data_IF_500157648539
#
_entry.id   IF_500157648539
#
_cell.length_a   1.000
_cell.length_b   1.000
_cell.length_c   1.000
_cell.angle_alpha   90.00
_cell.angle_beta   90.00
_cell.angle_gamma   90.00
#
_symmetry.space_group_name_H-M   'P 1'
#
loop_
_entity.id
_entity.type
_entity.pdbx_description
1 polymer ?
#
# COMPACT_ATOMS: atom_id res chain seq x y z
N UNK A 1 -33.03 11.29 -11.19
CA UNK A 1 -32.34 11.58 -11.98
C UNK A 1 -31.05 10.96 -12.31
N UNK A 2 -31.20 10.28 -13.85
CA UNK A 2 -30.20 9.32 -14.16
C UNK A 2 -28.56 9.93 -14.02
N UNK A 3 -28.62 11.28 -13.76
CA UNK A 3 -27.51 12.25 -13.68
C UNK A 3 -26.91 11.79 -12.00
N UNK A 4 -27.68 11.68 -11.31
CA UNK A 4 -27.17 11.11 -10.09
C UNK A 4 -26.81 9.92 -9.72
N UNK A 5 -27.13 9.07 -10.66
CA UNK A 5 -26.61 7.56 -10.72
C UNK A 5 -25.29 7.47 -10.88
N UNK A 6 -25.18 8.19 -12.45
CA UNK A 6 -23.74 8.58 -12.41
C UNK A 6 -22.74 8.84 -11.91
N UNK A 7 -23.01 10.02 -11.22
CA UNK A 7 -21.82 10.76 -11.04
C UNK A 7 -21.57 10.06 -8.99
N UNK A 8 -22.75 9.12 -8.65
CA UNK A 8 -22.22 8.06 -7.64
C UNK A 8 -21.29 7.10 -8.56
N UNK A 9 -21.76 6.53 -9.70
CA UNK A 9 -20.85 5.21 -10.10
C UNK A 9 -19.18 6.06 -10.19
N UNK A 10 -19.46 6.99 -10.86
CA UNK A 10 -17.94 7.57 -11.25
C UNK A 10 -17.23 7.79 -9.70
N UNK A 11 -17.88 8.20 -8.61
CA UNK A 11 -17.67 8.33 -7.23
C UNK A 11 -16.85 6.87 -6.72
N UNK A 12 -17.88 5.98 -6.91
CA UNK A 12 -17.21 4.68 -6.67
C UNK A 12 -15.69 4.07 -6.87
N UNK A 13 -16.14 4.58 -8.48
CA UNK A 13 -14.80 3.48 -9.60
C UNK A 13 -13.68 4.56 -8.60
N UNK A 14 -13.72 6.40 -8.43
CA UNK A 14 -12.18 6.59 -8.15
C UNK A 14 -11.87 6.79 -6.65
N UNK A 15 -13.18 6.20 -5.92
CA UNK A 15 -12.79 5.60 -4.04
C UNK A 15 -12.10 5.22 -4.25
N UNK A 16 -12.62 3.48 -5.57
CA UNK A 16 -11.74 2.22 -5.25
C UNK A 16 -10.15 2.59 -6.04
N UNK A 17 -10.44 3.07 -6.80
CA UNK A 17 -9.18 3.69 -7.20
C UNK A 17 -7.98 4.20 -5.91
N UNK A 18 -8.40 5.28 -5.39
CA UNK A 18 -7.99 5.80 -4.06
C UNK A 18 -7.61 4.68 -3.20
N UNK A 19 -8.27 3.49 -2.80
CA UNK A 19 -8.11 2.14 -1.74
C UNK A 19 -6.76 1.74 -2.70
N UNK A 20 -7.03 1.29 -3.71
CA UNK A 20 -5.83 0.44 -4.02
C UNK A 20 -4.70 1.15 -4.06
N UNK A 21 -4.75 2.68 -4.28
CA UNK A 21 -3.04 3.62 -4.04
C UNK A 21 -2.99 3.47 -2.45
N UNK A 22 -4.04 3.48 -1.65
CA UNK A 22 -3.41 3.60 -0.27
C UNK A 22 -2.97 2.42 0.53
N UNK A 23 -3.74 1.10 -0.30
CA UNK A 23 -2.85 -0.20 0.06
C UNK A 23 -1.42 -0.44 -0.22
N UNK A 24 -1.24 0.10 -1.78
CA UNK A 24 0.19 0.51 -2.17
C UNK A 24 1.32 1.31 -1.33
N UNK A 25 0.65 1.97 -1.01
CA UNK A 25 1.37 2.97 0.19
C UNK A 25 1.70 2.49 1.45
N UNK A 26 0.61 2.22 2.28
CA UNK A 26 0.64 1.25 2.94
C UNK A 26 1.65 0.03 3.13
N UNK A 27 1.87 -0.72 2.34
CA UNK A 27 2.53 -1.79 2.06
C UNK A 27 4.68 -1.49 1.60
N UNK A 28 4.33 0.17 1.06
CA UNK A 28 5.55 0.53 0.80
C UNK A 28 6.27 1.46 1.79
N UNK A 29 5.19 1.55 2.85
CA UNK A 29 5.42 2.18 4.04
C UNK A 29 5.35 0.91 4.90
N UNK A 30 5.44 -0.20 4.99
CA UNK A 30 5.40 -1.31 6.06
C UNK A 30 4.66 -1.04 6.74
N UNK A 31 3.09 -0.67 6.93
CA UNK A 31 2.33 -0.16 7.93
C UNK A 31 2.09 -1.57 7.97
N UNK A 32 2.12 -1.83 9.72
CA UNK A 32 0.95 -2.78 10.28
C UNK A 32 -0.33 -3.39 9.89
N UNK A 33 -1.29 -4.62 9.94
CA UNK A 33 -2.64 -4.26 10.15
C UNK A 33 -3.39 -2.99 11.10
N UNK A 34 -2.59 -3.50 12.72
CA UNK A 34 -3.10 -2.41 13.33
C UNK A 34 -3.39 -0.62 12.90
N UNK A 35 -1.98 -0.73 12.08
CA UNK A 35 -2.26 1.04 11.69
C UNK A 35 -3.16 1.24 10.59
N UNK A 36 -2.95 -0.01 9.50
CA UNK A 36 -4.08 0.04 8.30
C UNK A 36 -5.65 0.14 9.12
N UNK A 37 -6.04 -0.33 10.38
CA UNK A 37 -7.37 -0.67 10.89
C UNK A 37 -7.72 0.93 11.71
N UNK A 38 -6.34 1.91 11.68
CA UNK A 38 -6.97 3.45 12.21
C UNK A 38 -7.82 4.40 11.39
N UNK A 39 -7.22 3.58 9.99
CA UNK A 39 -7.67 4.63 8.77
C UNK A 39 -9.41 4.19 8.28
N UNK A 40 -10.38 4.54 9.81
CA UNK A 40 -11.85 4.16 9.34
C UNK A 40 -12.38 4.13 8.13
N UNK A 41 -11.78 5.09 7.52
CA UNK A 41 -12.37 5.47 5.94
C UNK A 41 -12.46 4.18 5.04
N UNK A 42 -11.52 3.48 5.03
CA UNK A 42 -11.12 2.03 4.59
C UNK A 42 -12.35 1.25 4.29
N UNK A 43 -13.03 1.04 5.71
CA UNK A 43 -14.54 0.25 5.87
C UNK A 43 -15.38 0.62 5.38
N UNK A 44 -15.93 2.29 4.89
CA UNK A 44 -17.00 2.40 4.49
C UNK A 44 -16.97 2.09 2.80
N UNK A 45 -18.22 1.86 2.51
CA UNK A 45 -18.62 1.28 1.27
C UNK A 45 -19.81 2.25 0.23
N UNK A 46 -20.56 2.93 1.38
CA UNK A 46 -21.06 4.51 0.80
C UNK A 46 -20.06 5.37 0.08
N UNK A 47 -19.76 5.38 -1.29
CA UNK A 47 -19.22 6.95 -2.07
C UNK A 47 -19.68 8.03 -1.46
N UNK A 48 -19.42 9.26 -0.74
CA UNK A 48 -18.91 10.61 -0.81
C UNK A 48 -18.26 11.27 -0.96
N UNK A 49 -18.81 12.45 -1.52
CA UNK A 49 -17.38 13.55 -1.63
C UNK A 49 -16.31 13.51 -0.30
N UNK A 50 -17.46 13.62 0.95
CA UNK A 50 -16.20 13.59 2.07
C UNK A 50 -15.47 12.61 2.10
N UNK A 51 -16.03 11.31 2.00
CA UNK A 51 -15.35 10.37 2.32
C UNK A 51 -14.21 10.04 1.05
N UNK A 52 -13.76 10.98 -0.43
CA UNK A 52 -12.98 10.96 -0.89
C UNK A 52 -11.93 12.01 -0.55
N UNK A 53 -12.44 13.00 -0.16
CA UNK A 53 -11.21 13.76 0.63
C UNK A 53 -10.98 13.83 1.62
N UNK A 54 -11.22 12.59 2.28
CA UNK A 54 -10.20 11.65 3.48
C UNK A 54 -9.38 10.81 2.54
N UNK A 55 -10.12 9.94 1.88
CA UNK A 55 -8.89 9.13 0.90
C UNK A 55 -7.38 10.44 0.30
N UNK A 56 -8.19 11.31 -0.42
CA UNK A 56 -7.34 11.78 -1.11
C UNK A 56 -6.00 12.55 0.39
N UNK A 57 -6.19 12.92 1.78
CA UNK A 57 -5.95 13.82 2.67
C UNK A 57 -4.87 12.23 2.72
N UNK A 58 -5.26 11.39 3.43
CA UNK A 58 -4.46 10.46 3.42
C UNK A 58 -3.23 9.89 2.87
N UNK A 59 -3.83 9.79 1.83
CA UNK A 59 -2.75 9.46 0.61
C UNK A 59 -1.81 10.32 0.16
N UNK A 60 -2.18 11.90 0.15
CA UNK A 60 -0.61 12.68 -0.03
C UNK A 60 0.08 12.68 1.63
N UNK A 61 -0.85 12.51 2.85
CA UNK A 61 0.24 12.78 3.56
C UNK A 61 1.12 11.41 3.65
N UNK A 62 0.84 10.16 3.14
CA UNK A 62 1.41 9.12 3.50
C UNK A 62 2.64 9.51 1.89
N UNK A 63 2.45 10.01 1.12
CA UNK A 63 3.30 10.22 -0.19
C UNK A 63 4.31 11.10 0.33
N UNK A 64 3.96 12.03 1.18
CA UNK A 64 5.07 13.22 2.05
C UNK A 64 5.52 12.16 2.60
N UNK A 65 5.24 11.01 4.00
CA UNK A 65 5.88 10.75 4.77
C UNK A 65 6.77 9.65 3.84
N UNK A 66 6.40 9.27 2.58
CA UNK A 66 7.42 7.83 2.02
C UNK A 66 8.60 8.61 1.46
N UNK A 67 8.16 9.78 0.85
CA UNK A 67 9.30 10.67 0.38
C UNK A 67 10.34 11.37 1.43
N UNK A 68 9.98 11.79 2.34
CA UNK A 68 10.49 11.92 3.59
C UNK A 68 11.73 10.76 4.27
N UNK A 69 11.36 9.77 4.26
CA UNK A 69 12.29 8.34 4.75
C UNK A 69 11.96 7.55 3.32
N UNK A 70 12.28 8.34 2.13
CA UNK A 70 12.43 7.34 1.04
C UNK A 70 13.98 6.00 1.22
N UNK A 71 15.47 7.09 1.50
CA UNK A 71 16.23 6.17 1.74
C UNK A 71 16.01 5.48 2.53
N UNK A 72 15.29 5.13 3.42
CA UNK A 72 15.07 4.42 4.59
C UNK A 72 14.68 3.00 4.07
N UNK A 73 13.71 3.32 3.64
CA UNK A 73 12.55 2.16 2.54
C UNK A 73 13.62 1.75 1.74
N UNK A 74 14.43 2.48 1.25
CA UNK A 74 15.26 1.63 0.17
C UNK A 74 16.34 0.68 0.50
N UNK A 75 16.68 0.95 1.89
CA UNK A 75 17.73 0.34 2.71
C UNK A 75 17.10 -1.07 3.22
N UNK A 76 15.79 -0.66 3.51
CA UNK A 76 15.12 -2.12 4.29
C UNK A 76 14.78 -3.26 2.91
N UNK A 77 14.52 -2.39 2.06
CA UNK A 77 14.40 -3.46 0.28
C UNK A 77 15.51 -4.05 0.37
N UNK A 78 16.77 -3.37 0.43
CA UNK A 78 17.90 -3.63 -0.42
C UNK A 78 18.57 -4.82 0.62
N UNK A 79 18.07 -4.55 2.04
CA UNK A 79 18.26 -5.64 2.85
C UNK A 79 17.87 -6.94 2.94
N UNK A 80 16.47 -6.83 2.44
CA UNK A 80 15.49 -7.74 2.42
C UNK A 80 16.29 -8.70 1.07
N UNK A 81 16.51 -8.02 0.18
CA UNK A 81 17.17 -8.82 -0.92
C UNK A 81 18.22 -9.45 -0.97
N UNK A 82 19.31 -8.94 -0.18
CA UNK A 82 20.42 -9.14 -0.02
C UNK A 82 20.24 -10.56 1.36
N UNK A 83 18.88 -10.71 2.10
CA UNK A 83 19.00 -11.75 3.17
C UNK A 83 18.46 -12.61 2.34
N UNK A 84 17.54 -12.73 1.51
CA UNK A 84 17.05 -13.81 0.43
C UNK A 84 17.75 -14.56 -0.54
N UNK A 85 18.77 -13.90 -0.67
CA UNK A 85 19.81 -14.32 -1.88
C UNK A 85 20.99 -14.70 -0.94
N UNK A 86 20.89 -14.17 0.17
CA UNK A 86 22.10 -15.42 1.01
C UNK A 86 21.08 -16.89 1.62
N UNK A 87 19.72 -16.77 1.66
CA UNK A 87 19.48 -17.27 2.05
C UNK A 87 18.98 -18.69 1.00
N UNK A 88 19.18 -18.46 -0.65
CA UNK A 88 19.25 -18.97 -1.59
C UNK A 88 20.32 -19.87 -1.87
N UNK A 89 21.79 -18.68 -1.67
CA UNK A 89 23.24 -19.64 -1.77
C UNK A 89 23.26 -20.64 -0.41
N UNK A 90 22.59 -20.69 0.59
CA UNK A 90 23.00 -21.31 1.62
C UNK A 90 22.01 -22.84 1.53
N UNK A 91 20.87 -22.55 0.85
CA UNK A 91 20.24 -23.50 0.39
C UNK A 91 20.70 -24.43 -0.67
N UNK A 92 21.36 -23.78 -1.74
CA UNK A 92 22.13 -24.30 -2.33
C UNK A 92 23.73 -24.85 -2.12
N UNK A 93 24.36 -24.59 -1.09
CA UNK A 93 25.52 -25.09 -0.41
C UNK A 93 24.75 -26.59 -0.04
N UNK A 94 24.31 -26.86 0.45
CA UNK A 94 23.46 -27.72 1.62
C UNK A 94 22.68 -28.87 0.33
N UNK A 95 22.71 -28.66 -1.15
CA UNK A 95 22.38 -29.69 -1.97
C UNK A 95 23.74 -30.53 -1.60
N UNK A 96 23.78 -31.79 -1.33
CA UNK A 96 24.75 -32.49 -1.68
C UNK A 96 25.23 -32.83 -3.04
N UNK A 97 26.29 -31.49 -3.87
CA UNK A 97 27.36 -32.56 -5.24
C UNK A 97 27.37 -33.69 -5.27
N UNK A 98 26.19 -34.78 -5.03
CA UNK A 98 26.54 -36.26 -4.93
C UNK A 98 26.18 -36.52 -6.30
N UNK A 99 27.35 -35.98 -7.49
CA UNK A 99 27.37 -36.63 -8.77
C UNK A 99 29.12 -37.06 -9.11
#
# INVERSE_FOLDING_TARGET
DELELLKREHLERYISSCREELIDLWDKCYYSEEQRALFNAFFITEGSDALLEEYENEIEGLKAYYTANEAMFAMVQQRQELWNKKLELEARARIPTDL
#
